data_IF_068448025550
#
_entry.id   IF_068448025550
#
_cell.length_a   1.000
_cell.length_b   1.000
_cell.length_c   1.000
_cell.angle_alpha   90.00
_cell.angle_beta   90.00
_cell.angle_gamma   90.00
#
_symmetry.space_group_name_H-M   'P 1'
#
loop_
_entity.id
_entity.type
_entity.pdbx_description
1 polymer ?
#
# COMPACT_ATOMS: atom_id res chain seq x y z
N UNK A 1 -11.01 -33.40 5.97
CA UNK A 1 -10.62 -31.98 6.94
C UNK A 1 -10.20 -30.54 5.92
N UNK A 2 -11.42 -29.92 5.82
CA UNK A 2 -11.02 -28.92 4.97
C UNK A 2 -9.78 -28.01 5.63
N UNK A 3 -8.69 -27.58 5.04
CA UNK A 3 -8.12 -26.87 5.39
C UNK A 3 -8.27 -25.28 5.64
N UNK A 4 -9.74 -24.88 5.17
CA UNK A 4 -10.15 -23.57 5.58
C UNK A 4 -10.87 -23.18 6.82
N UNK A 5 -11.09 -23.66 8.11
CA UNK A 5 -10.99 -24.17 9.39
C UNK A 5 -10.29 -23.62 10.14
N UNK A 6 -8.52 -23.25 9.98
CA UNK A 6 -7.81 -23.44 11.25
C UNK A 6 -8.26 -22.00 11.89
N UNK A 7 -8.45 -22.04 13.27
CA UNK A 7 -8.33 -21.48 14.23
C UNK A 7 -7.62 -20.02 13.76
N UNK A 8 -7.51 -18.99 13.41
CA UNK A 8 -6.23 -17.82 13.81
C UNK A 8 -5.53 -18.11 15.14
N UNK A 9 -4.37 -17.90 15.04
CA UNK A 9 -3.64 -17.97 16.16
C UNK A 9 -2.79 -16.74 16.89
N UNK A 10 -3.92 -16.35 17.83
CA UNK A 10 -3.69 -15.10 18.38
C UNK A 10 -2.88 -15.41 19.41
N UNK A 11 -1.90 -15.88 19.54
CA UNK A 11 -0.99 -16.30 20.54
C UNK A 11 0.14 -14.63 20.49
N UNK A 12 0.37 -14.67 20.03
CA UNK A 12 1.15 -13.04 19.54
C UNK A 12 0.71 -12.10 20.11
N UNK A 13 -0.63 -11.71 20.08
CA UNK A 13 -1.17 -10.82 21.11
C UNK A 13 -1.60 -11.12 22.95
N UNK A 14 -1.00 -11.82 22.98
CA UNK A 14 -0.91 -12.25 24.99
C UNK A 14 0.48 -11.50 25.00
N UNK A 15 1.62 -11.54 24.53
CA UNK A 15 2.90 -11.04 24.12
C UNK A 15 2.99 -9.56 24.25
N UNK A 16 2.41 -8.91 22.79
CA UNK A 16 2.11 -7.91 21.84
C UNK A 16 0.90 -7.28 21.95
N UNK A 17 0.10 -6.94 23.35
CA UNK A 17 -1.61 -6.10 23.28
C UNK A 17 -1.60 -5.82 22.26
N UNK A 18 -2.49 -5.64 21.57
CA UNK A 18 -2.59 -5.14 20.07
C UNK A 18 -2.97 -3.66 20.11
N UNK A 19 -3.50 -2.79 21.46
CA UNK A 19 -3.43 -1.57 22.05
C UNK A 19 -1.93 -0.89 22.31
N UNK A 20 -1.29 -1.54 22.47
CA UNK A 20 -0.13 -1.19 22.77
C UNK A 20 0.94 -0.60 22.15
N UNK A 21 1.36 -0.19 22.35
CA UNK A 21 3.16 0.68 20.74
C UNK A 21 4.22 -0.12 21.74
N UNK A 22 4.81 -1.70 21.02
CA UNK A 22 6.32 -1.93 21.54
C UNK A 22 7.13 -1.18 20.62
N UNK A 23 7.72 -1.23 20.77
CA UNK A 23 9.06 -0.82 19.74
C UNK A 23 9.79 -2.04 19.57
N UNK A 24 9.89 -2.39 18.26
CA UNK A 24 9.92 -3.61 17.77
C UNK A 24 11.55 -4.08 17.49
N UNK A 25 11.92 -2.88 16.89
CA UNK A 25 13.08 -2.40 16.70
C UNK A 25 13.99 -2.82 17.35
N UNK A 26 13.77 -2.87 18.86
CA UNK A 26 14.57 -3.17 19.70
C UNK A 26 14.95 -4.51 20.46
N UNK A 27 13.78 -4.86 19.75
CA UNK A 27 13.98 -6.70 19.77
C UNK A 27 15.28 -6.71 19.26
N UNK A 28 16.20 -8.16 20.07
CA UNK A 28 17.26 -8.89 19.38
C UNK A 28 17.12 -10.40 20.23
N UNK A 29 17.80 -11.20 19.37
CA UNK A 29 18.34 -11.98 19.42
C UNK A 29 17.06 -13.42 19.61
N UNK A 30 16.83 -13.67 20.67
CA UNK A 30 15.67 -14.56 21.06
C UNK A 30 14.06 -14.15 20.77
N UNK A 31 14.14 -12.99 21.10
CA UNK A 31 12.63 -12.32 21.67
C UNK A 31 12.27 -11.61 20.42
N UNK A 32 13.80 -11.57 19.50
CA UNK A 32 13.36 -10.98 17.67
C UNK A 32 12.45 -12.66 17.43
N UNK A 33 13.23 -13.30 17.19
CA UNK A 33 12.79 -14.60 16.07
C UNK A 33 11.70 -15.73 17.18
N UNK A 34 11.16 -14.99 18.55
CA UNK A 34 9.86 -15.58 18.88
C UNK A 34 8.91 -14.32 18.50
N UNK A 35 8.84 -13.58 18.40
CA UNK A 35 8.44 -12.74 17.28
C UNK A 35 8.07 -12.91 16.17
N UNK A 36 8.63 -13.65 15.29
CA UNK A 36 8.31 -13.75 13.93
C UNK A 36 7.84 -15.38 13.82
N UNK A 37 8.41 -16.05 14.86
CA UNK A 37 7.62 -17.23 15.26
C UNK A 37 6.48 -17.42 15.12
N UNK A 38 5.67 -16.45 15.94
CA UNK A 38 4.24 -16.02 16.79
C UNK A 38 3.55 -15.52 14.98
N UNK A 39 4.32 -14.35 14.51
CA UNK A 39 3.43 -13.59 13.51
C UNK A 39 3.90 -14.38 12.35
N UNK A 40 4.58 -15.19 12.15
CA UNK A 40 4.05 -16.29 11.21
C UNK A 40 2.88 -17.12 11.16
N UNK A 41 2.23 -17.47 12.53
CA UNK A 41 1.06 -18.59 13.01
C UNK A 41 -0.14 -17.14 12.59
N UNK A 42 0.11 -15.93 12.69
CA UNK A 42 -0.81 -15.55 12.38
C UNK A 42 -1.66 -15.27 11.05
N UNK A 43 -3.02 -14.90 11.03
CA UNK A 43 -3.37 -14.87 9.68
C UNK A 43 -4.22 -13.40 9.50
N UNK A 44 -3.43 -12.51 8.96
CA UNK A 44 -4.49 -11.35 8.91
C UNK A 44 -6.14 -11.39 8.37
N UNK A 45 -6.62 -10.41 9.49
CA UNK A 45 -8.66 -10.78 8.68
C UNK A 45 -8.54 -9.14 7.91
N UNK A 46 -9.80 -9.31 7.42
CA UNK A 46 -10.59 -8.06 7.07
C UNK A 46 -10.71 -7.29 8.36
N UNK A 47 -10.21 -5.90 8.81
CA UNK A 47 -11.31 -5.67 10.57
C UNK A 47 -12.43 -4.80 9.68
N UNK A 48 -12.91 -4.45 11.10
CA UNK A 48 -13.82 -3.28 10.70
C UNK A 48 -13.31 -1.80 11.23
N UNK A 49 -12.30 -1.56 11.21
CA UNK A 49 -11.32 -0.16 11.21
C UNK A 49 -10.02 -0.15 11.14
N UNK A 50 -9.08 1.07 10.12
CA UNK A 50 -7.92 0.76 10.58
C UNK A 50 -7.48 1.92 11.32
N UNK A 51 -8.47 2.58 12.33
CA UNK A 51 -8.69 3.93 12.80
C UNK A 51 -7.87 5.29 11.89
N UNK A 52 -8.61 5.02 11.16
CA UNK A 52 -8.43 6.34 10.16
C UNK A 52 -9.62 7.85 10.35
N UNK A 53 -8.88 8.62 10.37
CA UNK A 53 -10.17 9.84 10.44
C UNK A 53 -10.66 10.10 9.53
N UNK A 54 -11.86 10.17 9.79
CA UNK A 54 -13.25 9.98 8.24
C UNK A 54 -12.88 11.77 7.76
N UNK A 55 -11.95 12.18 8.02
CA UNK A 55 -11.36 13.69 7.01
C UNK A 55 -10.58 12.51 6.43
N UNK A 56 -10.39 12.06 6.73
CA UNK A 56 -8.71 10.97 5.78
C UNK A 56 -9.65 9.86 4.80
N UNK A 57 -9.75 10.30 3.76
CA UNK A 57 -10.74 9.93 2.31
C UNK A 57 -9.47 8.95 1.68
N UNK A 58 -10.43 7.68 1.34
CA UNK A 58 -9.40 7.31 -0.10
C UNK A 58 -10.55 6.70 -0.84
N UNK A 59 -9.60 6.10 -2.31
CA UNK A 59 -10.20 5.31 -3.33
C UNK A 59 -9.54 4.59 -3.34
N UNK A 60 -10.44 2.98 -4.62
CA UNK A 60 -9.31 2.27 -5.21
C UNK A 60 -9.25 2.25 -6.87
N UNK A 61 -8.58 1.73 -7.08
CA UNK A 61 -8.86 1.18 -8.61
C UNK A 61 -8.36 -0.14 -8.66
N UNK A 62 -9.37 -0.98 -8.66
CA UNK A 62 -9.07 -2.64 -8.76
C UNK A 62 -9.20 -3.17 -10.07
N UNK A 63 -7.62 -3.52 -10.75
CA UNK A 63 -7.82 -3.79 -12.15
C UNK A 63 -7.38 -5.37 -11.82
N UNK A 64 -8.10 -6.01 -12.72
CA UNK A 64 -7.34 -7.71 -12.79
C UNK A 64 -7.92 -8.29 -14.55
N UNK A 65 -7.08 -8.98 -14.76
CA UNK A 65 -7.61 -9.66 -16.13
C UNK A 65 -7.99 -10.97 -16.01
N UNK A 66 -8.54 -11.47 -17.63
CA UNK A 66 -9.81 -12.82 -17.15
C UNK A 66 -11.17 -12.74 -17.60
N UNK A 67 -11.26 -11.46 -17.19
CA UNK A 67 -12.77 -10.69 -17.78
C UNK A 67 -12.80 -10.06 -18.05
N UNK A 68 -13.65 -9.50 -19.30
CA UNK A 68 -13.87 -8.30 -19.78
C UNK A 68 -14.49 -7.23 -19.12
N UNK A 69 -14.31 -5.69 -19.31
CA UNK A 69 -14.84 -4.83 -18.91
C UNK A 69 -16.35 -4.75 -18.80
N UNK A 70 -16.95 -5.38 -20.06
CA UNK A 70 -18.63 -5.59 -20.26
C UNK A 70 -19.42 -6.52 -19.39
N UNK A 71 -19.01 -7.62 -19.01
CA UNK A 71 -18.88 -8.88 -18.04
C UNK A 71 -18.90 -8.31 -16.72
N UNK A 72 -17.93 -7.38 -16.33
CA UNK A 72 -17.61 -7.06 -14.89
C UNK A 72 -18.77 -5.75 -14.68
N UNK A 73 -19.06 -4.94 -16.17
CA UNK A 73 -20.31 -3.84 -15.73
C UNK A 73 -21.39 -4.58 -15.16
N UNK A 74 -21.75 -5.38 -16.30
CA UNK A 74 -23.12 -6.38 -16.00
C UNK A 74 -23.20 -7.04 -14.73
N UNK A 75 -21.97 -7.78 -14.43
CA UNK A 75 -22.05 -8.01 -12.80
C UNK A 75 -22.21 -7.24 -11.54
N UNK A 76 -21.62 -5.93 -11.84
CA UNK A 76 -22.16 -5.02 -11.12
C UNK A 76 -23.08 -4.13 -10.88
N UNK A 77 -23.66 -3.78 -11.80
CA UNK A 77 -25.17 -3.36 -12.26
C UNK A 77 -25.96 -4.22 -11.92
N UNK A 78 -25.48 -5.69 -11.47
CA UNK A 78 -26.73 -6.68 -11.41
C UNK A 78 -27.03 -6.74 -9.63
N UNK A 79 -25.84 -6.75 -9.13
CA UNK A 79 -25.52 -7.11 -7.67
C UNK A 79 -25.35 -5.81 -6.71
N UNK A 80 -25.01 -4.83 -7.28
CA UNK A 80 -24.87 -3.54 -6.49
C UNK A 80 -25.35 -2.35 -6.52
N UNK A 81 -25.85 -1.68 -5.47
CA UNK A 81 -26.68 -0.58 -6.13
C UNK A 81 -25.74 0.57 -5.63
N UNK A 82 -24.88 0.33 -5.28
CA UNK A 82 -23.62 1.32 -5.35
C UNK A 82 -23.00 1.64 -6.53
N UNK A 83 -22.77 3.23 -6.93
CA UNK A 83 -22.08 3.32 -8.19
C UNK A 83 -20.50 2.92 -8.22
N UNK A 84 -19.94 1.59 -8.46
CA UNK A 84 -18.54 1.11 -8.40
C UNK A 84 -18.06 1.30 -10.24
N UNK A 85 -17.87 2.63 -11.12
CA UNK A 85 -17.26 2.66 -12.46
C UNK A 85 -16.43 1.54 -12.93
N UNK A 86 -16.83 0.45 -13.67
CA UNK A 86 -16.18 -0.17 -14.48
C UNK A 86 -15.29 0.87 -15.88
N UNK A 87 -14.26 1.41 -15.62
CA UNK A 87 -13.67 1.19 -16.47
C UNK A 87 -12.36 0.60 -17.78
N UNK A 88 -12.61 0.48 -18.73
CA UNK A 88 -11.13 -0.22 -19.46
C UNK A 88 -9.83 0.52 -19.86
N UNK A 89 -8.91 -0.31 -19.11
CA UNK A 89 -7.67 -0.02 -19.08
C UNK A 89 -7.06 -0.98 -20.03
N UNK A 90 -6.05 0.01 -20.88
CA UNK A 90 -5.41 -0.45 -22.88
C UNK A 90 -4.12 -1.45 -21.82
N UNK A 91 -3.54 -1.07 -20.80
CA UNK A 91 -2.70 -2.03 -20.19
C UNK A 91 -2.83 -3.38 -20.21
N UNK A 92 -4.11 -3.82 -20.02
CA UNK A 92 -4.67 -5.20 -19.16
C UNK A 92 -5.02 -6.04 -20.74
N UNK A 93 -4.93 -7.30 -20.46
CA UNK A 93 -4.93 -8.31 -21.42
C UNK A 93 -6.64 -9.16 -20.91
N UNK A 94 -7.59 -8.80 -21.95
CA UNK A 94 -9.08 -9.17 -21.41
C UNK A 94 -8.86 -8.72 -20.05
N UNK A 95 -9.23 -7.39 -19.42
CA UNK A 95 -8.95 -7.20 -17.86
C UNK A 95 -10.10 -6.00 -17.93
N UNK A 96 -10.60 -6.02 -16.51
CA UNK A 96 -11.19 -4.25 -16.10
C UNK A 96 -11.00 -4.11 -15.20
N UNK A 97 -10.76 -2.75 -14.60
CA UNK A 97 -10.53 -1.90 -13.88
C UNK A 97 -11.95 -1.47 -13.17
N UNK A 98 -12.16 -1.91 -11.77
CA UNK A 98 -13.24 -1.09 -11.15
C UNK A 98 -12.64 -0.17 -10.43
N UNK A 99 -13.46 1.05 -10.01
CA UNK A 99 -12.94 2.32 -9.54
C UNK A 99 -13.96 2.62 -8.08
N UNK A 100 -13.45 2.38 -6.76
CA UNK A 100 -14.44 2.86 -5.58
C UNK A 100 -14.96 4.42 -5.99
N UNK A 101 -16.47 4.30 -5.31
CA UNK A 101 -16.35 5.61 -5.01
C UNK A 101 -15.53 6.34 -3.83
N UNK A 102 -15.85 7.40 -3.53
CA UNK A 102 -14.72 8.39 -2.41
C UNK A 102 -15.42 7.24 -1.13
N UNK A 103 -14.01 6.65 -0.49
CA UNK A 103 -14.43 5.65 0.75
C UNK A 103 -13.75 6.95 1.63
N UNK A 104 -14.26 5.92 3.19
CA UNK A 104 -13.60 6.68 4.70
C UNK A 104 -13.54 5.18 5.11
N UNK A 105 -12.75 5.01 5.98
CA UNK A 105 -12.61 4.10 6.97
C UNK A 105 -13.74 3.43 7.94
N UNK A 106 -14.57 3.04 7.57
CA UNK A 106 -15.70 1.91 8.45
C UNK A 106 -16.06 0.57 7.50
N UNK A 107 -17.07 0.08 8.42
CA UNK A 107 -17.30 -1.41 8.16
C UNK A 107 -18.53 -1.45 6.91
N UNK A 108 -18.68 -0.56 6.82
CA UNK A 108 -19.65 -0.92 5.88
C UNK A 108 -18.79 -1.46 4.46
N UNK A 109 -18.10 0.01 3.89
CA UNK A 109 -17.21 0.55 2.96
C UNK A 109 -16.01 -0.91 2.60
N UNK A 110 -15.66 -1.60 3.88
CA UNK A 110 -14.46 -2.66 4.11
C UNK A 110 -15.41 -3.92 3.80
N UNK A 111 -16.54 -3.97 3.85
CA UNK A 111 -17.04 -5.36 3.66
C UNK A 111 -18.12 -5.02 2.12
N UNK A 112 -18.16 -3.76 2.08
CA UNK A 112 -18.58 -3.15 -0.12
C UNK A 112 -17.52 -4.34 -0.77
N UNK A 113 -16.25 -3.60 -0.12
CA UNK A 113 -14.95 -4.29 -0.75
C UNK A 113 -14.65 -5.85 -1.16
N UNK A 114 -14.92 -6.11 0.35
CA UNK A 114 -15.22 -7.75 0.13
C UNK A 114 -16.33 -8.37 -0.31
N UNK A 115 -17.09 -7.63 -0.64
CA UNK A 115 -18.50 -8.64 -1.65
C UNK A 115 -18.12 -8.16 -3.04
N UNK A 116 -17.57 -6.87 -3.28
CA UNK A 116 -17.22 -6.52 -4.87
C UNK A 116 -15.75 -7.62 -5.02
N UNK A 117 -14.38 -7.54 -4.33
CA UNK A 117 -13.53 -8.75 -4.92
C UNK A 117 -14.60 -10.29 -4.51
N UNK A 118 -15.65 -10.55 -3.85
CA UNK A 118 -15.83 -11.91 -3.91
C UNK A 118 -17.16 -12.08 -5.00
N UNK A 119 -17.09 -11.19 -5.63
CA UNK A 119 -18.29 -10.94 -6.84
C UNK A 119 -17.38 -11.70 -8.34
N UNK A 120 -16.30 -10.68 -8.25
CA UNK A 120 -15.38 -11.12 -9.38
C UNK A 120 -14.79 -12.34 -9.23
N UNK A 121 -14.27 -12.93 -8.19
CA UNK A 121 -14.03 -14.25 -7.89
C UNK A 121 -14.70 -15.32 -8.26
N UNK A 122 -16.09 -15.07 -7.91
CA UNK A 122 -17.32 -15.94 -7.82
C UNK A 122 -17.65 -16.07 -9.69
N UNK A 123 -17.44 -14.62 -10.42
CA UNK A 123 -17.91 -15.06 -11.78
C UNK A 123 -16.70 -15.63 -12.37
N UNK A 124 -15.52 -15.38 -12.15
CA UNK A 124 -14.58 -15.84 -12.87
C UNK A 124 -14.44 -17.71 -12.55
N UNK A 125 -14.74 -17.88 -11.87
CA UNK A 125 -15.28 -19.41 -11.24
C UNK A 125 -16.28 -20.22 -11.98
N UNK A 126 -17.80 -19.07 -12.25
CA UNK A 126 -18.50 -19.82 -12.75
C UNK A 126 -18.73 -19.62 -14.57
N UNK A 127 -17.54 -18.61 -15.36
CA UNK A 127 -17.10 -18.89 -16.55
C UNK A 127 -16.02 -19.79 -16.61
N UNK A 128 -15.35 -20.35 -15.96
CA UNK A 128 -14.34 -21.40 -15.74
C UNK A 128 -12.83 -20.66 -16.26
N UNK A 129 -13.06 -19.51 -15.69
CA UNK A 129 -11.82 -18.52 -15.83
C UNK A 129 -10.88 -17.91 -14.79
N UNK A 130 -9.58 -18.18 -15.29
CA UNK A 130 -8.67 -17.63 -14.21
C UNK A 130 -8.33 -16.22 -14.22
N UNK A 131 -8.33 -15.48 -12.71
CA UNK A 131 -8.18 -14.43 -12.51
C UNK A 131 -6.54 -14.16 -12.90
N UNK A 132 -6.14 -13.08 -13.79
CA UNK A 132 -4.45 -12.72 -13.61
C UNK A 132 -4.59 -11.17 -13.18
N UNK A 133 -3.20 -11.20 -12.72
CA UNK A 133 -2.56 -10.05 -12.20
C UNK A 133 -1.40 -9.54 -13.12
N UNK A 134 -0.95 -10.27 -14.20
CA UNK A 134 0.17 -9.97 -15.02
C UNK A 134 0.26 -8.60 -14.90
N UNK A 135 -0.50 -7.88 -15.18
CA UNK A 135 -0.32 -6.26 -16.34
C UNK A 135 -1.35 -5.22 -15.31
N UNK A 136 -1.79 -6.29 -14.09
CA UNK A 136 -3.03 -5.20 -12.98
C UNK A 136 -1.84 -4.68 -12.09
N UNK A 137 -2.23 -3.48 -11.84
CA UNK A 137 -1.98 -2.40 -10.86
C UNK A 137 -2.96 -2.49 -9.52
N UNK A 138 -2.78 -2.17 -8.39
CA UNK A 138 -3.39 -1.67 -7.31
C UNK A 138 -3.33 -0.42 -7.14
N UNK A 139 -4.23 0.40 -7.80
CA UNK A 139 -3.78 1.68 -7.39
C UNK A 139 -5.03 2.28 -6.22
N UNK A 140 -4.01 3.04 -5.13
CA UNK A 140 -4.62 3.41 -3.81
C UNK A 140 -4.59 4.93 -4.00
N UNK A 141 -5.80 5.51 -4.12
CA UNK A 141 -5.87 7.00 -4.05
C UNK A 141 -5.83 7.69 -2.43
N UNK A 142 -5.12 8.75 -1.86
CA UNK A 142 -5.54 9.21 -0.63
C UNK A 142 -5.69 10.59 -0.93
N UNK A 143 -6.97 11.17 -0.25
CA UNK A 143 -7.13 12.65 0.00
C UNK A 143 -6.06 12.94 0.17
N UNK A 144 -5.91 14.11 -0.79
CA UNK A 144 -4.54 15.20 -0.49
C UNK A 144 -4.63 16.33 0.79
N UNK A 145 -5.36 16.01 1.46
CA UNK A 145 -6.04 16.85 2.67
C UNK A 145 -5.23 16.51 3.96
N UNK A 146 -4.98 15.10 4.17
CA UNK A 146 -4.26 14.45 4.75
C UNK A 146 -2.93 15.10 5.30
N UNK A 147 -2.38 15.55 3.87
CA UNK A 147 -1.34 16.60 4.66
C UNK A 147 -1.35 17.74 4.58
N UNK A 148 -2.43 18.92 4.19
CA UNK A 148 -2.57 19.97 4.29
C UNK A 148 -2.15 20.73 2.97
N UNK A 149 -1.85 22.22 3.25
CA UNK A 149 -0.88 22.92 2.83
C UNK A 149 -0.15 23.57 2.96
N UNK A 150 1.01 22.60 4.23
CA UNK A 150 2.31 23.65 4.64
C UNK A 150 3.39 22.74 3.99
N UNK A 151 3.68 23.30 3.39
CA UNK A 151 5.14 22.71 2.86
C UNK A 151 5.88 21.69 3.43
N UNK A 152 6.50 21.91 4.79
CA UNK A 152 7.22 20.88 5.38
C UNK A 152 6.42 19.76 5.03
N UNK A 153 5.04 19.54 5.16
CA UNK A 153 4.25 17.72 5.69
C UNK A 153 5.18 17.13 3.83
N UNK A 154 4.64 18.18 3.02
CA UNK A 154 5.05 17.43 1.71
C UNK A 154 6.44 16.82 2.17
N UNK A 155 7.56 17.78 2.02
CA UNK A 155 8.77 17.56 1.90
C UNK A 155 9.25 16.20 3.09
N UNK A 156 8.35 16.45 4.25
CA UNK A 156 8.58 14.95 4.77
C UNK A 156 8.57 13.74 4.45
N UNK A 157 7.18 14.00 4.10
CA UNK A 157 6.90 12.79 3.15
C UNK A 157 7.56 12.62 2.24
N UNK A 158 8.56 13.31 1.00
CA UNK A 158 9.33 12.82 0.02
C UNK A 158 10.26 12.49 0.43
N UNK A 159 10.98 12.99 1.40
CA UNK A 159 12.11 12.23 2.80
C UNK A 159 11.70 10.85 3.07
N UNK A 160 10.77 10.65 3.58
CA UNK A 160 10.29 9.44 4.12
C UNK A 160 10.33 8.43 3.01
N UNK A 161 9.84 8.68 2.09
CA UNK A 161 9.38 7.70 0.77
C UNK A 161 10.64 7.38 -0.12
N UNK A 162 11.66 8.69 -0.49
CA UNK A 162 12.72 8.03 -0.57
C UNK A 162 13.60 7.63 0.31
N UNK A 163 14.02 7.81 1.36
CA UNK A 163 14.47 6.35 2.30
C UNK A 163 14.08 5.18 2.56
N UNK A 164 12.84 4.81 2.59
CA UNK A 164 12.28 3.72 2.52
C UNK A 164 11.38 2.83 1.20
N UNK A 165 11.40 3.19 0.31
CA UNK A 165 10.86 3.03 -0.99
C UNK A 165 11.07 1.37 -1.32
N UNK A 166 11.98 0.84 -0.82
CA UNK A 166 12.09 -0.36 -0.82
C UNK A 166 11.04 -1.07 0.28
N UNK A 167 11.25 -0.98 1.50
CA UNK A 167 10.18 -0.97 2.07
C UNK A 167 8.62 -1.24 1.59
N UNK A 168 8.58 -0.15 1.12
CA UNK A 168 7.14 -0.21 0.64
C UNK A 168 6.59 -0.72 -0.64
N UNK A 169 7.28 -0.46 -1.27
CA UNK A 169 7.35 -1.47 -2.71
C UNK A 169 7.07 -3.06 -2.00
N UNK A 170 7.92 -3.67 -1.41
CA UNK A 170 8.18 -4.69 -1.36
C UNK A 170 6.85 -5.23 -0.26
N UNK A 171 6.33 -4.34 0.25
CA UNK A 171 5.32 -4.61 1.35
C UNK A 171 3.81 -4.23 0.11
N UNK A 172 4.06 -3.45 -1.11
CA UNK A 172 2.85 -2.98 -1.84
C UNK A 172 2.69 -4.29 -2.70
N UNK A 173 3.61 -5.14 -2.73
CA UNK A 173 3.53 -6.39 -3.93
C UNK A 173 2.87 -7.38 -3.50
N UNK A 174 1.98 -7.15 -2.03
CA UNK A 174 0.66 -7.98 -0.91
C UNK A 174 1.45 -9.54 -1.31
N UNK A 175 0.41 -10.41 -1.76
CA UNK A 175 0.25 -11.39 -1.32
C UNK A 175 1.56 -11.99 -2.65
N UNK A 176 2.17 -11.38 -3.73
CA UNK A 176 3.30 -11.72 -4.20
C UNK A 176 4.57 -11.34 -3.93
N UNK A 177 5.56 -12.36 -4.08
CA UNK A 177 7.00 -12.07 -3.77
C UNK A 177 7.98 -11.18 -4.76
N UNK A 178 7.25 -10.81 -5.65
CA UNK A 178 7.88 -9.44 -6.62
C UNK A 178 6.89 -9.11 -7.08
N UNK A 179 7.26 -7.89 -7.72
CA UNK A 179 6.57 -6.93 -8.68
C UNK A 179 5.70 -7.21 -10.02
N UNK A 180 5.09 -6.48 -10.13
CA UNK A 180 4.54 -7.17 -11.72
C UNK A 180 5.37 -6.94 -12.70
N UNK A 181 5.54 -7.26 -14.12
CA UNK A 181 6.52 -7.07 -14.69
C UNK A 181 6.43 -5.81 -15.53
N UNK A 182 5.38 -4.83 -15.57
CA UNK A 182 5.75 -3.69 -15.98
C UNK A 182 5.10 -2.36 -15.14
N UNK A 183 6.12 -2.57 -13.36
CA UNK A 183 6.49 -1.91 -12.60
C UNK A 183 7.20 -0.71 -13.01
N UNK A 184 8.42 -1.14 -13.60
CA UNK A 184 9.24 0.02 -14.17
C UNK A 184 8.87 0.90 -14.90
N UNK A 185 7.83 0.51 -15.83
CA UNK A 185 7.22 1.65 -16.66
C UNK A 185 6.12 2.59 -16.48
N UNK A 186 4.93 1.56 -15.42
CA UNK A 186 3.57 2.66 -14.70
C UNK A 186 3.52 2.62 -13.34
N UNK A 187 4.51 2.47 -12.77
CA UNK A 187 5.05 2.68 -11.24
C UNK A 187 6.78 2.88 -10.65
N UNK A 188 7.41 3.64 -11.58
CA UNK A 188 9.07 3.67 -11.64
C UNK A 188 8.84 3.93 -10.42
N UNK A 189 10.66 3.66 -9.54
CA UNK A 189 11.20 4.54 -8.67
C UNK A 189 11.43 6.07 -8.68
N UNK A 190 10.85 6.65 -7.93
CA UNK A 190 11.13 8.28 -7.37
C UNK A 190 12.36 8.69 -6.17
N UNK A 191 12.83 7.49 -5.69
CA UNK A 191 13.55 7.35 -4.41
C UNK A 191 14.87 8.62 -5.22
N UNK A 192 15.86 8.32 -6.22
CA UNK A 192 16.16 8.73 -6.99
C UNK A 192 16.37 10.18 -7.26
N UNK A 193 15.43 10.80 -7.98
CA UNK A 193 14.58 12.07 -8.25
C UNK A 193 14.22 12.87 -7.06
N UNK A 194 13.89 12.07 -6.18
CA UNK A 194 13.24 13.12 -5.14
C UNK A 194 14.76 13.23 -4.63
N UNK A 195 15.73 12.53 -4.60
CA UNK A 195 16.73 12.70 -3.88
C UNK A 195 17.68 13.68 -4.57
N UNK A 196 17.82 13.65 -5.41
CA UNK A 196 18.35 14.48 -6.48
C UNK A 196 17.81 16.29 -6.31
N UNK A 197 16.71 16.05 -6.27
CA UNK A 197 15.64 17.60 -7.02
C UNK A 197 15.36 17.83 -4.95
N UNK A 198 16.11 17.31 -4.14
CA UNK A 198 15.02 17.91 -2.62
C UNK A 198 16.00 19.03 -2.58
N UNK A 199 17.61 19.23 -2.85
CA UNK A 199 18.31 20.39 -2.19
C UNK A 199 17.71 21.58 -2.91
N UNK A 200 17.26 21.24 -4.32
CA UNK A 200 16.26 22.37 -5.02
C UNK A 200 15.13 22.96 -4.50
N UNK A 201 14.47 21.57 -4.12
CA UNK A 201 12.69 21.85 -3.80
C UNK A 201 13.08 22.66 -1.87
N UNK A 202 13.52 22.44 -1.57
CA UNK A 202 13.89 22.94 -0.21
C UNK A 202 13.99 24.51 -0.26
N UNK A 203 14.42 24.66 -1.18
CA UNK A 203 14.94 26.56 -1.26
C UNK A 203 13.47 26.95 -1.03
N UNK A 204 13.42 28.05 0.09
CA UNK A 204 12.58 28.83 0.40
C UNK A 204 11.68 29.66 -0.74
N UNK A 205 12.57 29.68 -1.69
CA UNK A 205 11.49 30.91 -2.64
C UNK A 205 11.10 29.70 -3.93
N UNK A 206 11.10 28.49 -3.85
CA UNK A 206 10.20 27.59 -4.93
C UNK A 206 9.07 27.29 -4.12
N UNK A 207 7.85 27.95 -4.54
CA UNK A 207 6.60 27.80 -4.25
C UNK A 207 6.39 26.03 -3.78
N UNK A 208 5.26 25.37 -3.05
CA UNK A 208 5.26 23.66 -3.00
C UNK A 208 4.36 23.90 -4.20
N UNK A 209 3.21 24.11 -5.22
CA UNK A 209 2.83 24.47 -6.19
C UNK A 209 4.25 24.30 -7.32
N UNK A 210 5.27 24.34 -7.54
CA UNK A 210 6.27 24.41 -8.55
C UNK A 210 7.18 22.84 -8.30
N UNK A 211 6.66 22.89 -6.58
CA UNK A 211 7.73 21.17 -6.63
C UNK A 211 6.46 20.26 -7.38
N UNK A 212 5.02 19.81 -7.07
CA UNK A 212 3.90 19.33 -7.19
C UNK A 212 3.97 19.45 -8.28
N UNK A 213 4.19 20.63 -9.57
CA UNK A 213 3.78 20.72 -11.11
C UNK A 213 5.05 19.18 -11.26
N UNK A 214 6.51 19.86 -11.36
CA UNK A 214 7.83 18.89 -11.52
C UNK A 214 7.66 17.85 -11.27
N UNK A 215 7.09 17.61 -10.46
CA UNK A 215 7.08 16.01 -9.53
C UNK A 215 6.00 15.31 -10.37
N UNK A 216 4.56 15.86 -10.30
CA UNK A 216 3.66 15.03 -10.92
C UNK A 216 3.70 15.47 -12.34
N UNK A 217 3.99 15.87 -13.01
CA UNK A 217 3.97 15.84 -14.78
C UNK A 217 4.76 14.21 -14.96
N UNK A 218 5.47 13.42 -14.01
CA UNK A 218 5.63 11.98 -14.06
C UNK A 218 4.50 10.84 -14.07
N UNK A 219 3.40 11.00 -14.65
CA UNK A 219 2.44 9.89 -14.27
C UNK A 219 2.57 8.77 -14.12
N UNK A 220 3.58 8.46 -14.63
CA UNK A 220 3.93 6.67 -14.24
C UNK A 220 5.04 6.47 -13.31
N UNK A 221 5.37 7.46 -12.80
CA UNK A 221 6.07 7.20 -11.08
C UNK A 221 5.08 6.64 -9.84
N UNK A 222 5.87 5.71 -9.36
CA UNK A 222 5.01 4.76 -8.07
C UNK A 222 4.48 6.23 -7.25
N UNK A 223 4.59 7.69 -7.30
CA UNK A 223 3.29 8.01 -6.77
C UNK A 223 3.16 9.29 -7.63
N UNK A 224 2.28 9.51 -8.21
CA UNK A 224 1.20 10.38 -8.76
C UNK A 224 1.01 11.81 -8.39
N UNK A 225 1.01 13.08 -8.43
CA UNK A 225 0.87 14.41 -7.72
C UNK A 225 -0.25 14.90 -8.56
N UNK A 226 -0.44 14.81 -10.17
CA UNK A 226 -0.88 15.58 -11.24
C UNK A 226 -2.29 15.57 -10.59
N UNK A 227 -2.76 14.98 -9.80
CA UNK A 227 -4.46 15.29 -9.32
C UNK A 227 -4.15 16.44 -7.86
N UNK A 228 -3.54 16.66 -7.79
CA UNK A 228 -3.22 17.43 -6.10
C UNK A 228 -3.60 18.66 -6.37
N UNK A 229 -4.63 19.70 -5.77
CA UNK A 229 -4.45 20.96 -6.06
C UNK A 229 -4.57 21.20 -4.60
N UNK A 230 -3.50 22.59 -4.53
CA UNK A 230 -3.02 22.88 -3.37
C UNK A 230 -4.13 24.27 -2.67
N UNK A 231 -5.29 23.93 -3.42
CA UNK A 231 -6.49 25.00 -3.11
C UNK A 231 -7.20 24.79 -2.16
N UNK A 232 -6.98 24.40 -1.39
CA UNK A 232 -7.90 23.63 0.11
C UNK A 232 -7.37 22.94 0.75
N UNK A 233 -7.16 23.11 2.01
CA UNK A 233 -6.78 22.07 3.08
C UNK A 233 -8.64 20.98 3.61
N UNK A 234 -9.53 20.65 2.51
CA UNK A 234 -10.68 20.86 2.41
C UNK A 234 -10.65 19.56 1.31
N UNK A 235 -11.52 18.52 2.19
CA UNK A 235 -11.59 17.26 1.40
C UNK A 235 -12.62 17.94 -0.30
N UNK A 236 -12.10 17.66 -1.26
CA UNK A 236 -12.25 18.02 -2.70
C UNK A 236 -12.26 16.41 -3.60
N UNK A 237 -13.20 16.45 -4.33
CA UNK A 237 -13.13 15.46 -5.10
C UNK A 237 -12.27 15.43 -6.17
N UNK A 238 -11.35 14.24 -6.42
CA UNK A 238 -10.43 14.05 -7.60
C UNK A 238 -9.40 15.00 -6.78
N UNK A 239 -9.26 15.57 -5.54
CA UNK A 239 -8.15 15.96 -4.80
C UNK A 239 -7.25 15.17 -4.32
N UNK A 240 -6.39 14.06 -4.83
CA UNK A 240 -5.92 12.76 -4.47
C UNK A 240 -4.37 12.90 -4.95
N UNK A 241 -3.22 12.20 -3.34
CA UNK A 241 -2.33 11.24 -3.85
C UNK A 241 -2.31 10.10 -4.51
N UNK A 242 -1.94 9.74 -5.31
CA UNK A 242 -2.05 8.60 -6.25
C UNK A 242 -0.79 7.45 -6.36
N UNK A 243 -0.86 6.02 -5.29
CA UNK A 243 0.17 5.38 -5.15
C UNK A 243 -0.09 4.19 -5.83
N UNK A 244 0.59 3.88 -6.54
CA UNK A 244 0.18 3.17 -7.96
C UNK A 244 1.59 1.93 -7.88
N UNK A 245 2.98 1.77 -7.10
CA UNK A 245 3.52 0.49 -6.48
C UNK A 245 2.18 -0.66 -6.48
N UNK A 246 1.52 -0.41 -5.84
CA UNK A 246 0.82 -2.31 -5.32
C UNK A 246 0.29 -2.82 -6.61
N UNK A 247 0.60 -4.19 -6.28
CA UNK A 247 0.03 -5.58 -7.38
C UNK A 247 -1.35 -5.12 -7.28
N UNK A 248 -1.63 -5.54 -8.31
CA UNK A 248 -3.23 -6.18 -7.95
C UNK A 248 -3.76 -7.23 -7.07
N UNK A 249 -4.65 -7.14 -6.92
CA UNK A 249 -5.18 -8.11 -6.49
C UNK A 249 -6.89 -8.42 -6.04
N UNK A 250 -7.40 -9.49 -5.39
CA UNK A 250 -8.65 -9.39 -5.39
C UNK A 250 -8.83 -9.80 -3.92
N UNK A 251 -7.90 -9.81 -2.72
CA UNK A 251 -7.70 -9.77 -1.49
C UNK A 251 -7.90 -8.39 -0.48
N UNK A 252 -9.50 -8.30 -0.34
CA UNK A 252 -9.55 -6.90 0.33
C UNK A 252 -8.45 -6.87 1.95
N UNK A 253 -8.11 -7.62 2.16
CA UNK A 253 -7.33 -8.00 3.70
C UNK A 253 -5.66 -6.94 3.32
N UNK A 254 -5.26 -7.00 1.45
CA UNK A 254 -4.16 -6.52 1.31
C UNK A 254 -4.58 -5.40 0.66
N UNK A 255 -5.93 -4.85 0.48
CA UNK A 255 -6.13 -3.14 0.13
C UNK A 255 -6.25 -2.68 1.52
N UNK A 256 -7.21 -3.03 2.12
CA UNK A 256 -7.27 -2.32 3.55
C UNK A 256 -5.66 -1.73 4.42
N UNK A 257 -4.69 -3.07 4.48
CA UNK A 257 -3.21 -2.64 4.68
C UNK A 257 -2.61 -2.03 3.73
N UNK A 258 -2.76 -1.89 2.63
CA UNK A 258 -1.84 -0.47 1.66
C UNK A 258 -2.50 0.52 1.92
N UNK A 259 -3.64 0.87 2.19
CA UNK A 259 -4.97 1.89 2.33
C UNK A 259 -4.23 2.28 3.92
N UNK A 260 -3.82 1.67 4.99
CA UNK A 260 -3.20 1.68 6.16
C UNK A 260 -1.87 2.23 5.80
N UNK A 261 -0.91 1.37 5.43
CA UNK A 261 0.50 2.05 5.37
C UNK A 261 0.35 3.27 4.45
N UNK A 262 -0.08 3.75 3.95
CA UNK A 262 -0.27 4.73 2.52
C UNK A 262 -0.62 5.95 3.53
N UNK A 263 -1.76 5.78 4.52
CA UNK A 263 -2.09 7.04 4.71
C UNK A 263 -1.54 7.15 6.54
N UNK A 264 -0.63 6.27 6.92
CA UNK A 264 0.19 6.12 8.25
C UNK A 264 1.60 7.30 7.93
N UNK A 265 1.68 6.57 6.47
CA UNK A 265 3.11 7.38 6.04
C UNK A 265 2.82 8.79 6.25
N UNK A 266 1.27 9.32 5.49
CA UNK A 266 1.46 10.45 5.11
C UNK A 266 0.81 11.13 6.47
N UNK A 267 0.06 10.62 7.31
CA UNK A 267 -0.06 11.00 8.99
C UNK A 267 1.32 11.40 9.60
N UNK A 268 2.03 9.83 9.56
CA UNK A 268 3.46 10.65 10.10
C UNK A 268 4.23 11.66 9.31
N UNK A 269 4.73 11.70 8.24
CA UNK A 269 5.19 13.02 7.79
C UNK A 269 4.33 14.58 8.09
N UNK A 270 3.41 14.29 8.33
CA UNK A 270 2.27 15.81 9.12
C UNK A 270 2.80 15.45 10.79
N UNK A 271 3.28 14.51 11.37
CA UNK A 271 3.55 14.37 13.04
C UNK A 271 4.28 15.53 13.45
N UNK A 272 3.99 15.80 14.72
CA UNK A 272 5.33 16.48 15.55
C UNK A 272 6.20 15.31 15.56
N UNK A 273 6.04 14.33 15.88
CA UNK A 273 6.88 13.50 16.17
C UNK A 273 8.19 12.86 15.06
N UNK A 274 7.64 13.08 13.50
CA UNK A 274 8.42 13.60 12.52
C UNK A 274 9.79 13.48 12.90
N UNK A 275 10.71 12.32 12.62
CA UNK A 275 12.15 12.47 13.00
C UNK A 275 12.97 12.28 12.46
N UNK A 276 13.27 13.42 11.84
CA UNK A 276 14.50 13.74 10.15
C UNK A 276 15.37 13.45 10.63
N UNK A 277 16.11 13.23 11.88
CA UNK A 277 17.58 12.54 11.99
C UNK A 277 17.67 11.03 11.79
N UNK A 278 16.61 10.03 12.27
CA UNK A 278 16.86 9.25 12.20
C UNK A 278 16.64 8.70 10.75
N UNK A 279 15.72 9.71 9.67
CA UNK A 279 15.23 9.22 8.09
C UNK A 279 16.47 10.26 8.00
N UNK A 280 17.51 11.04 8.03
CA UNK A 280 18.92 11.55 7.28
C UNK A 280 19.60 10.43 7.45
N UNK A 281 19.83 10.10 8.37
CA UNK A 281 21.02 8.88 9.25
C UNK A 281 20.71 7.64 8.17
N UNK A 282 19.75 6.84 8.45
CA UNK A 282 19.34 5.72 6.95
C UNK A 282 19.85 6.44 5.50
N UNK A 283 19.21 7.77 5.27
CA UNK A 283 19.15 7.99 4.24
C UNK A 283 20.72 8.23 3.48
N UNK A 284 21.52 8.45 4.40
CA UNK A 284 23.07 8.80 4.60
C UNK A 284 23.79 7.46 4.20
N UNK A 285 23.26 6.41 5.19
CA UNK A 285 23.59 5.07 4.58
C UNK A 285 23.53 3.87 3.52
N UNK A 286 22.15 4.44 3.47
CA UNK A 286 21.54 3.79 2.11
C UNK A 286 22.06 4.28 0.64
N UNK A 287 23.12 5.10 0.79
CA UNK A 287 23.42 5.87 -0.46
C UNK A 287 24.23 4.82 -1.10
N UNK A 288 24.50 3.87 -1.33
CA UNK A 288 24.87 2.55 -2.55
C UNK A 288 23.35 2.02 -3.13
N UNK A 289 23.00 2.44 -3.91
CA UNK A 289 21.73 2.75 -4.60
C UNK A 289 20.69 1.27 -4.57
N UNK A 290 19.68 1.34 -3.95
CA UNK A 290 18.47 0.35 -4.19
C UNK A 290 18.24 0.56 -5.48
N UNK A 291 18.50 -0.25 -6.32
CA UNK A 291 18.05 -0.60 -7.44
C UNK A 291 16.99 -1.44 -7.13
N UNK A 292 15.40 -0.74 -8.01
CA UNK A 292 14.41 -0.95 -7.45
C UNK A 292 13.88 -2.96 -7.91
N UNK A 293 14.96 -3.00 -8.60
CA UNK A 293 14.87 -4.68 -9.17
C UNK A 293 15.55 -5.30 -7.46
N UNK A 294 16.09 -4.85 -6.60
CA UNK A 294 16.10 -5.64 -5.08
C UNK A 294 15.18 -5.09 -4.29
N UNK A 295 14.07 -4.93 -4.57
CA UNK A 295 13.23 -4.35 -3.94
C UNK A 295 12.27 -5.62 -3.08
N UNK A 296 12.36 -6.66 -3.98
CA UNK A 296 12.13 -8.00 -3.20
C UNK A 296 12.93 -8.44 -2.34
N UNK A 297 13.94 -8.22 -1.85
CA UNK A 297 14.67 -8.42 -0.41
C UNK A 297 14.02 -7.96 0.71
N UNK A 298 14.60 -8.52 1.85
CA UNK A 298 14.25 -8.00 3.20
C UNK A 298 14.97 -7.53 3.66
N UNK A 299 15.17 -6.27 3.90
CA UNK A 299 15.60 -5.36 4.96
C UNK A 299 15.39 -5.16 6.24
N UNK A 300 15.45 -6.13 7.25
CA UNK A 300 14.36 -6.22 8.40
C UNK A 300 14.46 -4.91 8.98
N UNK A 301 16.08 -4.75 9.25
CA UNK A 301 16.03 -3.55 10.31
C UNK A 301 15.17 -2.31 9.45
N UNK A 302 15.26 -2.09 8.40
CA UNK A 302 14.58 -0.75 8.20
C UNK A 302 13.08 -1.23 8.36
N UNK A 303 13.03 -2.59 7.93
CA UNK A 303 11.21 -2.44 8.31
C UNK A 303 10.71 -2.21 9.50
N UNK A 304 11.24 -2.77 10.85
CA UNK A 304 11.21 -2.73 12.25
C UNK A 304 11.23 -0.88 12.14
N UNK A 305 12.38 -0.22 11.99
CA UNK A 305 12.41 0.89 12.28
C UNK A 305 11.58 1.76 11.40
N UNK A 306 10.71 1.83 10.44
CA UNK A 306 9.59 2.06 9.78
C UNK A 306 8.61 1.68 10.39
N UNK A 307 8.19 0.50 10.74
CA UNK A 307 6.97 0.33 11.19
C UNK A 307 6.87 0.90 12.70
N UNK A 308 8.18 1.43 13.89
CA UNK A 308 7.56 1.78 14.90
C UNK A 308 7.51 3.31 14.70
N UNK A 309 7.87 4.11 13.51
CA UNK A 309 7.92 5.53 13.14
C UNK A 309 6.45 5.92 13.11
N UNK A 310 5.52 4.91 12.19
CA UNK A 310 4.55 5.22 11.39
C UNK A 310 3.32 4.72 12.10
N UNK A 311 3.43 3.52 13.07
CA UNK A 311 2.34 2.85 13.75
C UNK A 311 1.99 3.00 15.24
N UNK A 312 1.05 3.76 15.62
CA UNK A 312 1.15 3.15 16.85
C UNK A 312 0.85 2.78 18.20
N UNK A 313 -0.03 1.14 17.47
CA UNK A 313 -0.12 0.23 17.79
C UNK A 313 0.29 -1.23 17.61
N UNK A 314 0.55 -2.13 17.94
CA UNK A 314 0.85 -3.09 18.11
C UNK A 314 0.24 -3.99 16.88
N UNK A 315 -1.04 -4.04 16.34
CA UNK A 315 -1.70 -4.70 15.56
C UNK A 315 -1.32 -4.26 14.05
N UNK A 316 -1.26 -3.01 13.65
CA UNK A 316 -1.05 -2.30 12.67
C UNK A 316 0.44 -2.88 12.55
N UNK A 317 1.40 -3.29 13.02
CA UNK A 317 2.73 -3.44 13.23
C UNK A 317 2.95 -4.88 12.78
N UNK A 318 2.06 -5.92 13.47
CA UNK A 318 1.99 -7.11 13.20
C UNK A 318 1.20 -7.30 12.07
N UNK A 319 0.37 -6.23 11.14
CA UNK A 319 -0.22 -6.68 9.55
C UNK A 319 1.07 -6.05 8.58
N UNK A 320 1.69 -5.21 9.40
CA UNK A 320 2.57 -4.66 8.29
C UNK A 320 3.21 -5.56 8.42
N UNK A 321 4.27 -6.26 9.48
CA UNK A 321 5.14 -7.49 9.39
C UNK A 321 4.95 -8.63 8.47
N UNK A 322 3.42 -8.85 8.80
CA UNK A 322 3.11 -10.05 8.60
C UNK A 322 3.21 -10.11 6.79
N UNK A 323 2.17 -8.70 6.34
CA UNK A 323 2.05 -8.53 4.60
C UNK A 323 4.00 -8.84 3.79
N UNK A 324 4.86 -7.44 4.95
CA UNK A 324 6.29 -7.32 4.36
C UNK A 324 7.22 -8.60 4.12
N UNK A 325 7.19 -9.13 5.37
CA UNK A 325 8.04 -10.81 5.37
C UNK A 325 7.55 -11.71 4.71
N UNK A 326 6.37 -12.00 4.21
CA UNK A 326 5.39 -12.93 3.67
C UNK A 326 6.21 -14.56 4.34
N UNK A 327 6.15 -14.80 6.07
CA UNK A 327 7.34 -16.24 6.29
C UNK A 327 8.89 -15.92 5.51
N UNK A 328 9.42 -14.45 5.73
CA UNK A 328 10.74 -14.88 4.84
C UNK A 328 11.00 -15.32 3.73
N UNK A 329 9.61 -15.21 2.82
CA UNK A 329 9.77 -15.82 1.43
C UNK A 329 10.39 -14.90 0.51
N UNK A 330 11.49 -15.09 -0.22
CA UNK A 330 11.85 -14.45 -1.56
C UNK A 330 11.82 -14.88 -2.48
N UNK A 331 12.18 -14.32 -3.94
CA UNK A 331 12.08 -14.84 -4.93
C UNK A 331 13.07 -13.98 -5.97
N UNK A 332 13.93 -14.71 -6.58
CA UNK A 332 14.57 -13.54 -7.99
C UNK A 332 13.80 -13.74 -9.31
N UNK A 333 12.50 -14.33 -9.05
CA UNK A 333 11.97 -14.47 -10.57
C UNK A 333 11.54 -13.11 -10.66
N UNK A 334 11.62 -12.56 -11.74
CA UNK A 334 11.23 -11.24 -12.89
C UNK A 334 10.09 -11.54 -13.95
N UNK A 335 10.25 -12.90 -14.27
CA UNK A 335 9.50 -13.21 -15.33
C UNK A 335 8.56 -13.17 -15.16
N UNK A 336 7.61 -14.19 -14.30
CA UNK A 336 6.35 -14.01 -13.72
C UNK A 336 6.64 -13.59 -12.38
N UNK A 337 5.22 -13.20 -12.02
CA UNK A 337 4.56 -13.41 -10.75
C UNK A 337 4.51 -14.70 -9.73
N UNK A 338 4.98 -14.35 -8.76
CA UNK A 338 5.37 -15.82 -7.71
C UNK A 338 4.20 -15.50 -6.34
N UNK A 339 3.35 -15.99 -6.07
CA UNK A 339 2.37 -15.89 -4.55
C UNK A 339 3.96 -16.65 -3.89
N UNK A 340 3.11 -15.97 -2.89
CA UNK A 340 3.83 -16.36 -0.83
C UNK A 340 3.27 -17.42 -0.81
N UNK A 341 3.54 -17.77 0.36
CA UNK A 341 2.23 -18.81 1.56
C UNK A 341 1.37 -17.62 1.59
N UNK A 342 -0.24 -18.25 1.80
CA UNK A 342 -1.13 -17.60 2.10
C UNK A 342 -1.16 -17.29 3.65
N UNK A 343 -1.40 -15.77 3.62
CA UNK A 343 -1.28 -15.28 5.32
C UNK A 343 -2.53 -14.32 5.56
N UNK A 344 -3.40 -14.48 4.96
CA UNK A 344 -4.71 -13.72 4.98
C UNK A 344 -5.75 -14.73 5.06
N UNK A 345 -6.61 -14.43 5.52
CA UNK A 345 -8.01 -15.06 6.09
C UNK A 345 -8.86 -14.89 5.20
N UNK A 346 -9.65 -16.00 4.24
CA UNK A 346 -10.96 -15.51 3.35
C UNK A 346 -12.47 -15.37 3.71
#
# INVERSE_FOLDING_TARGET
MNEDELVNDFTIFKYLPPKDNCILSNLKGYDLQELFALENKYQLELRDSINLDCDNTFGLEIEFEGINTVTTRLLLERYFSELWPVRCDSSLERGAEINSPILVDNKANWQMLKKICNAVLKKANSINTNISFKNAGGHVHIGSQILGSDKKNWFNFFKLWATYENIIYRFSYGEFLNPRPKIFQYAASMAEELKNDYKYFKKPSIPLSEVLFQIGDMKNNAVNFGHVHLISAVKKEGNTIEFRCPNGTLDPVIWQNNVNLFSKLLLYAKSTKFNDEIIDTRYKHNKKNYQIYSYNQIYLEQALELCDMIFDNNLDKIYFLRQYLKSFETTLRIDKLIKCKKFTKK
#
